data_IF_620638085086
#
_entry.id   IF_620638085086
#
_cell.length_a   1.000
_cell.length_b   1.000
_cell.length_c   1.000
_cell.angle_alpha   90.00
_cell.angle_beta   90.00
_cell.angle_gamma   90.00
#
_symmetry.space_group_name_H-M   'P 1'
#
loop_
_entity.id
_entity.type
_entity.pdbx_description
1 polymer ?
#
# COMPACT_ATOMS: atom_id res chain seq x y z
N UNK A 1 -4.48 -17.40 -19.01
CA UNK A 1 -4.11 -17.39 -17.86
C UNK A 1 -4.78 -18.87 -17.30
N UNK A 2 -4.11 -19.71 -17.46
CA UNK A 2 -4.44 -20.79 -16.29
C UNK A 2 -4.39 -20.41 -14.87
N UNK A 3 -5.41 -20.73 -14.25
CA UNK A 3 -5.64 -20.36 -12.48
C UNK A 3 -5.27 -20.97 -11.63
N UNK A 4 -4.04 -21.22 -10.98
CA UNK A 4 -3.49 -22.46 -10.78
C UNK A 4 -4.68 -22.84 -9.27
N UNK A 5 -4.94 -23.99 -9.18
CA UNK A 5 -5.95 -24.58 -7.71
C UNK A 5 -5.32 -24.64 -6.81
N UNK A 6 -4.94 -23.92 -6.02
CA UNK A 6 -4.22 -24.56 -4.53
C UNK A 6 -5.32 -25.07 -3.68
N UNK A 7 -4.68 -25.48 -2.48
CA UNK A 7 -5.14 -26.28 -1.14
C UNK A 7 -4.80 -25.89 -0.12
N UNK A 8 -5.47 -25.35 0.84
CA UNK A 8 -4.91 -24.81 1.89
C UNK A 8 -4.91 -26.04 2.76
N UNK A 9 -5.36 -27.11 3.08
CA UNK A 9 -5.41 -28.00 3.80
C UNK A 9 -5.88 -29.36 2.95
N UNK A 10 -4.06 -29.89 2.36
CA UNK A 10 -4.21 -31.31 1.60
C UNK A 10 -4.65 -32.48 2.17
N UNK A 11 -4.24 -32.48 3.21
CA UNK A 11 -4.40 -33.85 3.83
C UNK A 11 -6.00 -33.70 3.89
N UNK A 12 -7.12 -33.22 4.20
CA UNK A 12 -8.25 -33.72 3.89
C UNK A 12 -8.88 -34.22 3.04
N UNK A 13 -8.11 -34.52 1.74
CA UNK A 13 -7.91 -34.81 0.77
C UNK A 13 -8.31 -36.79 0.92
N UNK A 14 -7.38 -37.19 2.04
CA UNK A 14 -7.16 -38.34 2.45
C UNK A 14 -8.65 -39.14 2.86
N UNK A 15 -9.65 -38.34 2.83
CA UNK A 15 -11.22 -38.29 3.76
C UNK A 15 -11.92 -38.84 2.27
N UNK A 16 -11.14 -38.76 1.37
CA UNK A 16 -11.75 -38.82 -0.31
C UNK A 16 -13.24 -40.43 0.49
N UNK A 17 -11.85 -41.40 0.47
CA UNK A 17 -12.84 -43.05 0.16
C UNK A 17 -14.39 -42.74 1.62
N UNK A 18 -14.24 -42.32 2.16
CA UNK A 18 -15.87 -41.79 2.96
C UNK A 18 -17.06 -41.12 2.20
N UNK A 19 -16.69 -40.78 1.26
CA UNK A 19 -17.80 -40.17 0.11
C UNK A 19 -18.09 -41.71 -0.71
N UNK A 20 -17.32 -42.69 -0.68
CA UNK A 20 -18.01 -43.98 -0.91
C UNK A 20 -19.14 -44.47 -0.11
N UNK A 21 -19.02 -44.31 1.53
CA UNK A 21 -19.96 -44.94 2.20
C UNK A 21 -21.40 -45.09 2.42
N UNK A 22 -21.96 -44.15 1.48
CA UNK A 22 -23.44 -43.78 1.35
C UNK A 22 -23.97 -44.57 0.02
N UNK A 23 -23.10 -45.20 -0.56
CA UNK A 23 -22.85 -46.11 -1.64
C UNK A 23 -23.57 -47.88 -1.07
N UNK A 24 -23.39 -48.28 -0.15
CA UNK A 24 -23.07 -49.35 0.58
C UNK A 24 -24.14 -49.28 1.26
N UNK A 25 -24.89 -50.62 1.28
CA UNK A 25 -26.04 -51.04 2.52
C UNK A 25 -25.40 -51.46 4.32
N UNK A 26 -25.06 -49.87 5.00
CA UNK A 26 -24.24 -50.55 6.02
C UNK A 26 -25.51 -50.28 6.71
N UNK A 27 -26.42 -51.36 7.53
CA UNK A 27 -27.58 -51.28 8.16
C UNK A 27 -28.94 -51.61 7.91
N UNK A 28 -29.27 -52.09 6.59
CA UNK A 28 -30.28 -52.29 6.29
C UNK A 28 -30.33 -53.77 7.48
N UNK A 29 -31.36 -53.69 8.72
CA UNK A 29 -32.08 -54.60 9.02
C UNK A 29 -32.84 -55.35 8.11
N UNK A 30 -32.78 -56.26 7.39
CA UNK A 30 -33.73 -56.95 6.58
C UNK A 30 -34.14 -57.64 7.38
N UNK A 31 -35.73 -57.32 7.96
CA UNK A 31 -36.68 -58.10 8.53
C UNK A 31 -37.41 -59.20 7.65
N UNK A 32 -37.12 -60.44 7.75
CA UNK A 32 -37.55 -61.34 6.63
C UNK A 32 -38.87 -61.26 6.81
N UNK A 33 -39.82 -60.98 5.87
CA UNK A 33 -41.02 -61.29 5.42
C UNK A 33 -41.43 -62.04 4.97
N UNK A 34 -42.34 -63.46 5.14
CA UNK A 34 -42.62 -64.36 4.81
C UNK A 34 -43.43 -64.10 3.20
N UNK A 35 -43.42 -63.02 2.92
CA UNK A 35 -44.17 -63.55 1.30
C UNK A 35 -44.52 -62.08 0.26
N UNK A 36 -42.68 -61.79 0.10
CA UNK A 36 -42.56 -60.73 -0.56
C UNK A 36 -42.20 -61.29 -2.52
N UNK A 37 -42.59 -62.24 -2.51
CA UNK A 37 -42.03 -62.77 -3.80
C UNK A 37 -43.12 -62.38 -4.91
N UNK A 38 -44.36 -61.84 -4.32
CA UNK A 38 -45.53 -61.50 -5.44
C UNK A 38 -45.65 -60.01 -5.66
N UNK A 39 -44.62 -59.16 -4.95
CA UNK A 39 -44.78 -58.01 -5.22
C UNK A 39 -44.23 -57.46 -6.72
N UNK A 40 -44.44 -56.52 -7.72
CA UNK A 40 -43.85 -56.10 -8.29
C UNK A 40 -42.45 -55.48 -8.24
N UNK A 41 -41.49 -55.62 -8.68
CA UNK A 41 -40.39 -54.74 -8.82
C UNK A 41 -40.65 -53.27 -9.29
N UNK A 42 -40.75 -52.36 -7.99
CA UNK A 42 -40.95 -51.34 -8.50
C UNK A 42 -39.60 -50.53 -9.10
N UNK A 43 -39.63 -50.34 -9.94
CA UNK A 43 -38.44 -49.25 -10.90
C UNK A 43 -38.36 -47.92 -9.88
N UNK A 44 -39.60 -47.32 -10.37
CA UNK A 44 -39.53 -46.17 -9.22
C UNK A 44 -38.80 -45.90 -7.95
N UNK A 45 -39.06 -46.80 -6.72
CA UNK A 45 -38.40 -47.10 -5.78
C UNK A 45 -37.09 -47.43 -5.66
N UNK A 46 -36.57 -47.91 -6.86
CA UNK A 46 -35.22 -48.43 -7.13
C UNK A 46 -34.35 -47.26 -7.68
N UNK A 47 -35.06 -46.25 -8.63
CA UNK A 47 -34.39 -45.17 -8.88
C UNK A 47 -34.61 -44.32 -7.63
N UNK A 48 -35.32 -43.64 -6.67
CA UNK A 48 -35.29 -42.91 -6.04
C UNK A 48 -34.16 -43.50 -5.41
N UNK A 49 -34.20 -44.54 -4.76
CA UNK A 49 -32.36 -44.95 -3.49
C UNK A 49 -31.72 -44.43 -4.26
N UNK A 50 -31.43 -45.09 -5.03
CA UNK A 50 -30.08 -44.83 -6.12
C UNK A 50 -29.72 -43.54 -6.56
N UNK A 51 -30.83 -42.16 -6.54
CA UNK A 51 -30.46 -40.74 -6.29
C UNK A 51 -30.19 -40.24 -5.08
N UNK A 52 -30.74 -40.48 -3.72
CA UNK A 52 -30.84 -40.08 -2.52
C UNK A 52 -28.97 -41.12 -2.31
N UNK A 53 -28.67 -42.19 -2.49
CA UNK A 53 -27.80 -42.47 -2.42
C UNK A 53 -26.48 -41.97 -2.85
N UNK A 54 -26.70 -41.35 -4.37
CA UNK A 54 -25.75 -40.49 -5.14
C UNK A 54 -25.61 -39.53 -4.47
N UNK A 55 -27.01 -38.62 -4.33
CA UNK A 55 -26.61 -37.07 -3.43
C UNK A 55 -26.21 -37.45 -2.07
N UNK A 56 -26.32 -38.47 -1.40
CA UNK A 56 -25.49 -38.83 -0.09
C UNK A 56 -23.55 -38.78 -0.58
N UNK A 57 -24.07 -39.58 -1.35
CA UNK A 57 -22.09 -39.91 -1.72
C UNK A 57 -21.85 -38.56 -2.45
N UNK A 58 -22.84 -37.79 -3.01
CA UNK A 58 -22.01 -36.12 -3.52
C UNK A 58 -21.97 -35.48 -2.47
N UNK A 59 -22.81 -35.11 -1.60
CA UNK A 59 -23.03 -34.57 0.15
C UNK A 59 -21.42 -34.51 0.80
N UNK A 60 -20.92 -36.10 0.65
CA UNK A 60 -20.00 -36.14 1.47
C UNK A 60 -18.26 -35.57 0.76
N UNK A 61 -18.69 -35.82 -0.50
CA UNK A 61 -18.03 -35.65 -1.36
C UNK A 61 -17.25 -34.46 -1.49
N UNK A 62 -18.47 -33.70 -1.31
CA UNK A 62 -18.09 -32.05 -1.50
C UNK A 62 -17.67 -31.36 -0.21
N UNK A 63 -18.38 -31.90 0.75
CA UNK A 63 -17.89 -31.62 2.13
C UNK A 63 -16.35 -32.10 2.56
N UNK A 64 -16.04 -33.16 1.52
CA UNK A 64 -14.17 -33.35 1.90
C UNK A 64 -13.41 -32.49 1.35
N UNK A 65 -13.84 -31.84 -0.15
CA UNK A 65 -13.61 -30.81 -1.21
C UNK A 65 -13.38 -30.21 0.11
N UNK A 66 -14.21 -29.15 0.01
CA UNK A 66 -14.64 -28.05 0.83
C UNK A 66 -13.65 -27.64 1.64
N UNK A 67 -13.80 -29.38 2.72
CA UNK A 67 -12.74 -29.13 3.73
C UNK A 67 -11.13 -28.89 3.63
N UNK A 68 -10.80 -29.04 2.66
CA UNK A 68 -9.46 -28.98 1.83
C UNK A 68 -9.49 -27.32 1.63
N UNK A 69 -10.45 -26.78 1.65
CA UNK A 69 -10.27 -25.28 1.28
C UNK A 69 -9.48 -24.68 0.36
N UNK A 70 -9.75 -25.19 -1.11
CA UNK A 70 -9.50 -25.20 -2.43
C UNK A 70 -9.72 -23.45 -2.50
N UNK A 71 -8.64 -22.83 -3.19
CA UNK A 71 -8.96 -21.50 -3.83
C UNK A 71 -8.00 -21.40 -5.03
N UNK A 72 -8.16 -19.91 -5.75
CA UNK A 72 -7.80 -19.75 -6.85
C UNK A 72 -6.71 -18.50 -6.51
N UNK A 73 -5.66 -18.27 -6.93
CA UNK A 73 -4.75 -16.96 -6.67
C UNK A 73 -5.30 -16.13 -7.49
N UNK A 74 -5.08 -14.97 -7.06
CA UNK A 74 -5.71 -14.04 -7.50
C UNK A 74 -4.07 -13.78 -8.62
N UNK A 75 -4.56 -13.22 -9.97
CA UNK A 75 -3.99 -12.48 -10.83
C UNK A 75 -3.01 -11.65 -10.09
N UNK A 76 -1.68 -11.20 -10.50
CA UNK A 76 -1.40 -10.05 -10.85
C UNK A 76 -2.05 -9.10 -11.68
N UNK A 77 -2.39 -8.16 -11.49
CA UNK A 77 -3.13 -6.69 -12.50
C UNK A 77 -2.33 -5.64 -12.53
N UNK A 78 -1.44 -5.05 -13.08
CA UNK A 78 -0.54 -4.43 -13.56
C UNK A 78 -1.84 -3.08 -13.92
N UNK A 79 -1.99 -2.49 -12.73
CA UNK A 79 -2.63 -0.73 -12.43
C UNK A 79 -2.17 0.55 -13.11
N UNK A 80 -2.22 1.15 -13.44
CA UNK A 80 -1.38 2.78 -13.12
C UNK A 80 -2.01 2.95 -12.18
N UNK A 81 -1.30 3.97 -11.18
CA UNK A 81 -1.69 5.01 -10.24
C UNK A 81 -1.05 6.16 -11.38
N UNK A 82 -2.32 6.95 -10.90
CA UNK A 82 -2.16 8.67 -11.22
C UNK A 82 -1.95 9.53 -9.78
N UNK A 83 -1.30 10.17 -9.93
CA UNK A 83 -1.14 11.24 -8.30
C UNK A 83 0.44 10.53 -8.23
N UNK A 84 0.46 11.08 -7.03
CA UNK A 84 1.80 11.05 -5.91
C UNK A 84 1.35 10.68 -4.49
N UNK A 85 2.57 10.22 -3.80
CA UNK A 85 2.42 10.53 -2.47
C UNK A 85 3.31 11.15 -2.29
N UNK A 86 3.28 12.52 -1.77
CA UNK A 86 4.00 13.71 -1.22
C UNK A 86 4.39 14.41 0.30
N UNK A 87 5.43 14.07 0.58
CA UNK A 87 5.69 14.76 1.98
C UNK A 87 7.01 15.63 2.18
N UNK A 88 6.31 17.22 2.00
CA UNK A 88 7.17 18.06 1.99
C UNK A 88 7.79 17.67 3.28
N UNK A 89 9.46 17.95 3.61
CA UNK A 89 10.24 17.61 4.59
C UNK A 89 11.14 19.35 5.08
N UNK A 90 10.46 20.44 5.65
CA UNK A 90 10.48 21.63 5.40
C UNK A 90 11.59 22.03 6.66
N UNK A 91 12.85 22.89 6.18
CA UNK A 91 13.95 23.30 6.67
C UNK A 91 13.48 24.05 7.39
N UNK A 92 13.68 24.32 9.14
CA UNK A 92 12.98 26.17 9.86
C UNK A 92 14.44 26.15 11.05
N UNK A 93 15.74 26.26 9.88
CA UNK A 93 16.67 26.29 10.92
C UNK A 93 16.83 28.41 11.15
N UNK A 94 17.53 28.50 11.69
CA UNK A 94 17.95 30.63 11.43
C UNK A 94 18.36 30.82 9.88
N UNK A 95 19.28 29.86 8.99
CA UNK A 95 19.11 30.61 8.27
C UNK A 95 18.04 30.47 6.98
N UNK A 96 17.21 30.01 7.24
CA UNK A 96 15.68 30.11 5.95
C UNK A 96 15.30 31.55 6.39
N UNK A 97 15.54 31.93 7.27
CA UNK A 97 14.83 33.71 7.56
C UNK A 97 16.19 34.78 6.52
N UNK A 98 17.09 34.26 6.14
CA UNK A 98 17.88 35.22 5.13
C UNK A 98 16.91 35.18 3.70
N UNK A 99 17.08 36.40 3.67
CA UNK A 99 16.92 36.43 2.01
C UNK A 99 17.32 35.26 1.19
N UNK A 100 16.67 35.14 -0.29
CA UNK A 100 17.08 34.53 -1.42
C UNK A 100 18.15 35.32 -2.04
N UNK A 101 19.10 34.78 -2.84
CA UNK A 101 20.12 35.98 -3.73
C UNK A 101 19.27 37.09 -4.41
N UNK A 102 18.46 36.44 -5.22
CA UNK A 102 17.51 37.04 -6.51
C UNK A 102 17.04 37.75 -5.77
N UNK A 103 16.40 38.05 -4.38
CA UNK A 103 15.53 39.07 -3.86
C UNK A 103 15.59 40.12 -3.91
N UNK A 104 16.94 40.99 -4.59
CA UNK A 104 17.42 42.10 -4.51
C UNK A 104 17.21 42.81 -5.79
N UNK A 105 15.20 42.90 -5.37
CA UNK A 105 14.62 43.89 -6.65
C UNK A 105 14.34 45.64 -5.99
N UNK A 106 13.95 46.42 -6.72
CA UNK A 106 13.97 48.13 -6.38
C UNK A 106 12.88 48.35 -5.82
N UNK A 107 12.13 47.31 -5.32
CA UNK A 107 10.91 47.39 -4.40
C UNK A 107 11.07 46.49 -3.05
N UNK A 108 11.71 47.11 -2.47
CA UNK A 108 11.77 46.98 -0.69
C UNK A 108 11.39 45.70 -0.02
N UNK A 109 10.51 44.66 -0.63
CA UNK A 109 10.75 43.47 -0.20
C UNK A 109 11.74 42.25 0.10
N UNK A 110 12.69 42.32 0.41
CA UNK A 110 13.31 40.86 0.78
C UNK A 110 12.57 39.67 1.22
N UNK A 111 12.21 38.94 0.58
CA UNK A 111 11.36 37.69 0.66
C UNK A 111 12.68 36.71 1.14
N UNK A 112 12.22 36.41 2.50
CA UNK A 112 13.03 35.18 3.43
C UNK A 112 13.18 33.69 2.61
N UNK A 113 14.05 33.62 2.70
CA UNK A 113 14.09 31.40 1.76
C UNK A 113 12.18 31.14 2.37
N UNK A 114 12.11 30.91 3.51
CA UNK A 114 10.84 30.19 4.14
C UNK A 114 10.06 30.66 3.81
N UNK A 115 9.40 32.16 3.43
CA UNK A 115 8.32 32.41 2.97
C UNK A 115 8.11 32.02 1.64
N UNK A 116 9.24 31.85 0.88
CA UNK A 116 9.39 31.96 -0.18
C UNK A 116 8.69 30.77 -0.77
N UNK A 117 9.36 29.66 0.02
CA UNK A 117 8.96 28.31 0.06
C UNK A 117 7.86 28.04 0.70
N UNK A 118 7.32 28.86 1.15
CA UNK A 118 5.79 28.82 2.23
C UNK A 118 4.46 28.98 1.12
N UNK A 119 5.15 30.00 0.51
CA UNK A 119 4.14 30.36 -0.82
C UNK A 119 3.97 29.56 -2.20
N UNK A 120 5.31 29.39 -2.34
CA UNK A 120 4.99 28.20 -3.67
C UNK A 120 4.85 26.62 -3.61
N UNK A 121 5.07 26.22 -2.47
CA UNK A 121 4.41 25.10 -1.85
C UNK A 121 2.85 24.94 -1.81
N UNK A 122 2.62 26.13 -1.27
CA UNK A 122 0.43 26.46 -0.97
C UNK A 122 0.52 26.27 -2.33
N UNK A 123 1.06 27.29 -3.52
CA UNK A 123 0.15 27.23 -4.81
C UNK A 123 0.54 26.25 -5.80
N UNK A 124 1.65 25.29 -5.48
CA UNK A 124 1.98 23.66 -5.96
C UNK A 124 1.16 22.77 -5.35
N UNK A 125 0.55 23.02 -4.19
CA UNK A 125 -0.39 21.97 -4.05
C UNK A 125 -1.62 22.01 -4.33
N UNK A 126 -2.41 23.60 -4.19
CA UNK A 126 -3.24 23.60 -5.36
C UNK A 126 -3.72 23.36 -6.64
N UNK A 127 -2.78 23.42 -7.62
CA UNK A 127 -2.24 22.61 -9.08
C UNK A 127 -2.60 21.11 -8.86
N UNK A 128 -2.14 20.30 -7.57
CA UNK A 128 -2.35 19.24 -7.92
C UNK A 128 -3.59 18.23 -7.21
N UNK A 129 -4.47 18.47 -7.77
CA UNK A 129 -5.91 17.86 -6.71
C UNK A 129 -6.19 16.33 -6.63
N UNK A 130 -5.04 15.74 -7.44
CA UNK A 130 -5.05 14.27 -7.58
C UNK A 130 -3.78 14.22 -6.32
N UNK A 131 -2.82 14.75 -5.65
CA UNK A 131 -2.14 13.98 -4.99
C UNK A 131 -2.15 14.36 -3.45
N UNK A 132 -1.43 12.85 -2.70
CA UNK A 132 -1.87 13.77 -1.28
C UNK A 132 -0.15 13.84 -0.63
N UNK A 133 -0.84 14.80 0.23
CA UNK A 133 0.49 15.24 0.74
C UNK A 133 0.34 14.97 2.56
N UNK A 134 1.56 15.33 2.94
CA UNK A 134 2.18 15.25 4.62
C UNK A 134 2.97 15.84 4.40
N UNK A 135 3.63 16.84 5.66
CA UNK A 135 4.92 17.51 6.05
C UNK A 135 5.05 17.08 7.56
N UNK A 136 6.06 17.16 7.38
CA UNK A 136 7.32 17.12 8.26
C UNK A 136 8.22 18.70 8.31
N UNK A 137 8.53 19.06 9.00
CA UNK A 137 9.14 20.07 9.84
C UNK A 137 10.47 19.88 10.78
N UNK A 138 11.70 20.57 10.19
CA UNK A 138 12.96 20.14 11.46
C UNK A 138 13.58 21.30 11.40
N UNK A 139 14.60 21.80 12.14
CA UNK A 139 15.61 22.51 12.61
C UNK A 139 16.45 21.46 13.71
N UNK A 140 16.63 21.86 14.78
CA UNK A 140 17.35 20.97 16.00
C UNK A 140 16.82 19.36 16.20
N UNK A 141 15.23 19.25 15.78
CA UNK A 141 14.34 18.08 16.27
C UNK A 141 13.68 17.88 14.76
N UNK A 142 13.06 17.33 14.59
CA UNK A 142 12.07 16.21 13.64
C UNK A 142 10.92 17.15 14.45
N UNK A 143 9.58 17.19 13.63
CA UNK A 143 8.31 18.06 14.16
C UNK A 143 7.18 17.06 12.63
N UNK A 144 6.71 15.91 13.61
CA UNK A 144 5.34 15.95 12.11
C UNK A 144 4.34 16.89 12.23
N UNK A 145 3.95 17.37 11.47
CA UNK A 145 3.01 18.70 11.33
C UNK A 145 1.89 17.85 10.70
N UNK A 146 1.85 17.22 9.77
CA UNK A 146 0.93 16.37 8.84
C UNK A 146 0.91 15.08 8.40
N UNK A 147 0.72 14.02 8.88
CA UNK A 147 0.30 12.79 7.80
C UNK A 147 0.04 12.52 6.45
N UNK A 148 0.48 11.83 6.11
CA UNK A 148 -0.12 12.27 4.39
C UNK A 148 -1.63 11.42 4.50
N UNK A 149 -2.45 12.60 3.59
CA UNK A 149 -3.48 12.44 3.80
C UNK A 149 -4.23 13.37 2.41
N UNK A 150 -5.32 12.76 1.97
CA UNK A 150 -6.08 13.78 1.09
C UNK A 150 -6.55 15.14 1.17
N UNK A 151 -6.96 15.24 3.37
CA UNK A 151 -7.13 16.75 3.92
C UNK A 151 -5.93 17.26 3.91
N UNK A 152 -5.89 18.07 2.75
CA UNK A 152 -4.89 19.68 2.85
C UNK A 152 -4.97 20.25 3.40
N UNK A 153 -5.73 20.56 4.71
CA UNK A 153 -5.79 21.60 5.65
C UNK A 153 -4.74 22.08 6.44
N UNK A 154 -4.84 20.13 7.17
CA UNK A 154 -3.75 20.37 8.11
C UNK A 154 -2.22 20.57 7.40
N UNK A 155 -1.72 20.57 6.11
CA UNK A 155 -0.59 20.87 5.70
C UNK A 155 -0.36 21.90 5.10
N UNK A 156 -1.75 22.57 4.72
CA UNK A 156 -1.96 24.17 4.14
C UNK A 156 -1.60 24.99 5.51
N UNK A 157 -2.12 24.53 6.84
CA UNK A 157 -2.26 25.20 8.01
C UNK A 157 -0.82 25.27 8.81
N UNK A 158 0.02 23.67 8.45
CA UNK A 158 1.42 23.94 8.99
C UNK A 158 2.02 24.64 7.97
N UNK A 159 2.40 25.04 6.84
CA UNK A 159 3.34 26.03 5.95
C UNK A 159 2.87 27.05 6.29
N UNK A 160 1.95 27.26 6.65
CA UNK A 160 1.32 29.08 7.04
C UNK A 160 1.81 29.49 8.38
N UNK A 161 1.74 28.31 9.28
CA UNK A 161 2.45 28.41 10.77
C UNK A 161 4.35 28.04 10.60
N UNK A 162 4.89 28.13 9.24
CA UNK A 162 5.78 27.35 9.25
C UNK A 162 6.77 29.09 9.69
N UNK A 163 7.36 28.97 10.32
CA UNK A 163 8.73 30.40 11.03
C UNK A 163 9.73 29.98 10.90
N UNK A 164 11.22 30.04 10.46
CA UNK A 164 12.53 30.15 10.71
C UNK A 164 12.51 30.21 12.13
N UNK A 165 13.59 29.68 12.77
CA UNK A 165 13.79 29.58 14.10
C UNK A 165 15.34 29.25 14.41
N UNK A 166 16.21 30.22 15.05
CA UNK A 166 17.35 30.48 15.23
C UNK A 166 17.55 29.36 16.70
N UNK A 167 17.96 27.81 16.38
CA UNK A 167 17.71 27.02 17.17
C UNK A 167 18.45 26.02 17.08
N UNK A 168 20.17 26.54 17.34
CA UNK A 168 21.20 25.46 17.68
C UNK A 168 21.14 24.32 15.88
N UNK A 169 21.44 23.13 16.56
CA UNK A 169 22.04 22.17 14.85
C UNK A 169 20.65 22.10 13.85
N UNK A 170 20.83 21.72 13.08
CA UNK A 170 20.15 20.93 12.03
C UNK A 170 19.97 19.49 11.97
N UNK A 171 19.22 19.31 12.32
CA UNK A 171 18.59 17.66 11.67
C UNK A 171 18.13 16.97 10.38
N UNK A 172 18.51 17.10 9.79
CA UNK A 172 17.78 16.43 8.17
C UNK A 172 17.97 15.12 8.31
N UNK A 173 18.52 14.47 9.06
CA UNK A 173 18.64 12.54 8.74
C UNK A 173 17.40 12.30 9.82
N UNK A 174 16.90 12.85 10.75
CA UNK A 174 15.60 12.28 11.69
C UNK A 174 14.55 12.96 11.09
N UNK A 175 14.44 14.17 10.65
CA UNK A 175 13.43 14.57 9.75
C UNK A 175 12.87 13.83 8.37
N UNK A 176 13.97 13.33 7.65
CA UNK A 176 13.80 12.30 6.43
C UNK A 176 13.63 11.16 7.12
N UNK A 177 13.81 10.58 7.82
CA UNK A 177 13.13 9.36 8.49
C UNK A 177 11.80 9.28 8.94
N UNK A 178 11.50 10.66 9.62
CA UNK A 178 10.22 10.60 9.73
C UNK A 178 9.55 10.79 8.82
N UNK A 179 9.24 11.43 7.66
CA UNK A 179 8.99 11.49 6.56
C UNK A 179 8.74 10.50 5.58
N UNK A 180 9.94 9.56 5.83
CA UNK A 180 9.53 7.59 5.08
C UNK A 180 8.96 7.02 6.06
N UNK A 181 8.40 7.36 7.22
CA UNK A 181 7.75 6.41 7.88
C UNK A 181 6.27 7.01 8.01
N UNK A 182 6.06 8.02 7.34
CA UNK A 182 4.79 8.46 6.61
C UNK A 182 3.88 7.05 5.49
N UNK A 183 5.21 6.76 4.98
CA UNK A 183 5.04 5.44 4.21
C UNK A 183 4.96 4.46 3.91
N UNK A 184 5.22 3.63 5.73
CA UNK A 184 5.24 2.49 6.23
C UNK A 184 4.18 1.70 5.80
N UNK A 185 2.55 1.93 6.48
CA UNK A 185 1.72 1.09 6.56
C UNK A 185 1.08 1.35 5.16
N UNK A 186 1.25 2.06 4.53
CA UNK A 186 0.68 2.40 2.58
C UNK A 186 1.08 1.52 1.59
N UNK A 187 -0.28 0.83 0.93
CA UNK A 187 0.25 -0.01 -0.33
C UNK A 187 0.72 1.21 -1.22
N UNK A 188 2.05 0.76 -2.61
CA UNK A 188 2.51 1.50 -3.24
C UNK A 188 1.70 1.32 -4.18
N UNK A 189 0.36 2.28 -4.32
CA UNK A 189 -0.29 2.53 -5.32
C UNK A 189 -0.17 3.80 -5.99
N UNK A 190 1.11 4.50 -5.58
CA UNK A 190 1.60 5.93 -6.47
C UNK A 190 3.04 6.22 -6.34
N UNK A 191 3.07 6.98 -6.74
CA UNK A 191 4.40 7.76 -6.16
C UNK A 191 5.06 7.97 -5.45
N UNK A 192 6.06 7.89 -4.51
CA UNK A 192 6.38 8.29 -3.09
C UNK A 192 7.55 9.55 -3.22
N UNK A 193 7.25 10.45 -2.88
CA UNK A 193 8.13 11.41 -2.86
C UNK A 193 8.24 11.90 -1.60
N UNK A 194 9.75 12.31 -1.31
CA UNK A 194 10.28 13.30 0.09
C UNK A 194 10.92 14.74 -0.74
N UNK A 195 9.97 15.78 -0.52
CA UNK A 195 10.52 16.89 -1.19
C UNK A 195 10.71 17.52 0.01
N UNK A 196 12.17 17.63 0.26
CA UNK A 196 13.01 18.66 0.69
C UNK A 196 13.60 19.63 0.70
N UNK A 197 13.00 20.74 1.16
CA UNK A 197 13.27 21.87 1.00
C UNK A 197 14.25 22.77 2.56
N UNK A 198 15.57 22.86 1.81
CA UNK A 198 16.68 23.53 3.17
C UNK A 198 18.19 24.23 2.39
N UNK A 199 18.35 25.22 2.87
CA UNK A 199 19.81 25.50 2.19
C UNK A 199 20.98 24.34 2.70
N UNK A 200 20.82 23.07 3.24
CA UNK A 200 22.00 22.35 3.20
C UNK A 200 23.07 22.50 3.92
N UNK A 201 22.45 23.71 5.01
CA UNK A 201 23.54 23.97 6.25
C UNK A 201 23.74 23.00 7.55
N UNK A 202 24.01 21.15 7.23
CA UNK A 202 24.06 20.38 7.97
C UNK A 202 24.58 18.87 7.35
N UNK A 203 25.26 18.28 8.35
CA UNK A 203 26.33 17.20 7.84
C UNK A 203 24.73 16.22 8.78
N UNK A 204 24.93 14.76 7.65
CA UNK A 204 24.45 13.47 7.93
C UNK A 204 25.59 12.68 8.59
N UNK A 205 25.58 12.37 9.78
CA UNK A 205 26.71 11.32 10.34
C UNK A 205 26.27 9.58 9.42
N UNK A 206 27.36 9.17 9.45
CA UNK A 206 27.70 7.83 8.50
C UNK A 206 26.64 6.47 9.04
N UNK A 207 26.24 6.24 10.07
CA UNK A 207 25.47 5.38 10.94
C UNK A 207 23.89 5.85 10.36
N UNK A 208 23.94 7.22 10.35
CA UNK A 208 22.43 7.76 9.67
C UNK A 208 22.31 7.34 8.12
N UNK A 209 23.55 7.52 7.57
CA UNK A 209 23.32 7.46 6.09
C UNK A 209 22.86 6.10 5.63
N UNK A 210 23.32 4.94 6.35
CA UNK A 210 23.26 3.89 6.19
C UNK A 210 21.64 3.32 6.31
N UNK A 211 20.80 3.69 7.39
CA UNK A 211 19.96 3.60 7.75
C UNK A 211 18.42 4.30 6.77
N UNK A 212 19.20 5.67 6.36
CA UNK A 212 18.77 6.27 5.04
C UNK A 212 18.36 5.78 4.11
N UNK A 213 19.42 5.41 3.71
CA UNK A 213 19.54 4.17 2.49
C UNK A 213 18.31 3.43 2.36
N UNK A 214 18.61 2.49 3.45
CA UNK A 214 18.17 1.15 3.78
C UNK A 214 16.08 1.59 3.93
N UNK A 215 16.00 3.10 4.11
CA UNK A 215 14.61 3.06 4.35
C UNK A 215 13.95 3.88 3.30
N UNK A 216 14.98 4.61 1.91
CA UNK A 216 14.35 4.77 1.11
C UNK A 216 14.41 4.11 0.04
N UNK A 217 15.50 2.45 0.07
CA UNK A 217 14.97 1.62 -0.68
C UNK A 217 13.93 0.70 -0.42
N UNK A 218 13.14 0.71 0.94
CA UNK A 218 12.55 -0.36 1.34
C UNK A 218 11.35 0.42 1.66
N UNK A 219 11.02 2.34 1.03
CA UNK A 219 9.51 2.82 1.39
C UNK A 219 9.60 2.92 -0.69
N UNK A 220 10.32 2.62 -1.50
CA UNK A 220 10.52 2.96 -2.57
C UNK A 220 9.84 4.55 -3.13
N UNK A 221 10.94 5.19 -1.72
CA UNK A 221 10.30 6.59 -2.07
C UNK A 221 11.62 7.14 -3.23
N UNK A 222 11.27 8.24 -3.80
CA UNK A 222 12.49 9.21 -4.37
C UNK A 222 12.73 10.93 -3.51
N UNK A 223 13.61 11.41 -3.71
CA UNK A 223 14.40 12.36 -2.97
C UNK A 223 14.55 13.48 -4.15
N UNK A 224 13.60 14.57 -3.70
CA UNK A 224 13.44 15.78 -4.84
C UNK A 224 14.18 16.33 -3.10
N UNK A 225 15.31 17.31 -3.73
CA UNK A 225 15.91 18.32 -2.74
C UNK A 225 15.82 19.89 -3.54
N UNK A 226 15.38 20.51 -3.30
CA UNK A 226 14.93 22.08 -3.68
C UNK A 226 16.11 22.77 -2.33
N UNK A 227 17.17 22.55 -2.92
CA UNK A 227 18.30 23.94 -2.22
C UNK A 227 17.97 25.50 -2.23
N UNK A 228 17.57 25.37 -1.65
CA UNK A 228 17.49 27.26 -1.40
C UNK A 228 18.90 27.87 -0.99
N UNK A 229 19.40 28.63 -2.25
CA UNK A 229 20.89 29.13 -1.91
C UNK A 229 20.81 30.81 -1.74
N UNK A 230 21.21 31.70 -0.18
CA UNK A 230 21.68 32.40 0.01
C UNK A 230 22.66 33.04 -0.52
N UNK A 231 23.41 34.39 -0.01
CA UNK A 231 24.63 34.77 -0.60
C UNK A 231 25.45 33.92 0.04
N UNK A 232 25.82 33.26 0.97
CA UNK A 232 26.89 33.53 1.76
C UNK A 232 27.08 31.55 1.06
N UNK A 233 25.92 30.54 0.94
CA UNK A 233 25.92 29.37 0.47
C UNK A 233 26.45 29.39 -0.49
N UNK A 234 27.45 28.61 -0.43
CA UNK A 234 28.73 27.90 -2.04
C UNK A 234 26.83 27.34 -3.20
N UNK A 235 27.71 27.19 -4.70
CA UNK A 235 26.73 27.03 -5.66
C UNK A 235 27.34 25.28 -5.32
N UNK A 236 26.14 24.33 -5.74
CA UNK A 236 27.01 23.04 -5.44
C UNK A 236 26.43 22.15 -7.13
N UNK A 237 25.83 23.51 -7.92
CA UNK A 237 26.09 23.42 -9.41
C UNK A 237 27.47 23.69 -9.93
N UNK A 238 28.24 24.79 -9.55
CA UNK A 238 29.02 25.44 -10.07
C UNK A 238 30.44 25.33 -8.36
N UNK A 239 30.69 24.26 -8.13
CA UNK A 239 31.07 24.25 -6.99
C UNK A 239 32.48 24.90 -7.21
N UNK A 240 33.62 26.29 -6.10
CA UNK A 240 34.36 26.72 -6.41
C UNK A 240 35.40 25.23 -5.54
N UNK A 241 36.88 25.40 -6.50
CA UNK A 241 37.97 24.46 -6.25
C UNK A 241 38.09 24.22 -5.15
N UNK A 242 37.50 24.97 -3.66
CA UNK A 242 38.28 24.67 -2.41
C UNK A 242 37.30 24.58 -1.16
N UNK A 243 36.02 24.17 -1.46
CA UNK A 243 34.97 24.47 -0.31
C UNK A 243 34.13 22.67 -0.17
N UNK A 244 34.92 22.24 0.78
CA UNK A 244 33.99 20.69 1.28
C UNK A 244 33.21 21.64 2.04
N UNK A 245 31.62 21.76 1.50
CA UNK A 245 30.62 22.42 2.04
C UNK A 245 29.76 21.14 2.37
N UNK A 246 29.34 21.43 3.95
CA UNK A 246 28.02 20.45 4.24
C UNK A 246 26.88 20.41 3.10
N UNK A 247 26.36 21.37 2.21
CA UNK A 247 25.45 21.05 1.30
C UNK A 247 26.25 20.25 -0.25
N UNK A 248 27.45 20.17 0.03
CA UNK A 248 28.13 19.49 -1.12
C UNK A 248 27.94 17.86 -0.63
N UNK A 249 28.74 18.06 0.72
CA UNK A 249 28.51 16.30 1.38
C UNK A 249 27.23 16.23 1.47
N UNK A 250 26.17 16.90 1.84
CA UNK A 250 24.66 16.12 1.47
C UNK A 250 24.38 15.81 0.12
N UNK A 251 24.65 16.59 -0.94
CA UNK A 251 24.40 16.49 -2.52
C UNK A 251 25.16 14.99 -3.11
N UNK A 252 26.15 14.94 -2.27
CA UNK A 252 27.28 13.81 -2.96
C UNK A 252 26.35 12.52 -2.40
N UNK A 253 26.22 12.15 -1.00
CA UNK A 253 25.58 11.51 0.14
C UNK A 253 24.19 11.31 -0.90
N UNK A 254 23.25 11.90 -1.11
CA UNK A 254 21.90 11.86 -1.88
C UNK A 254 22.19 11.11 -3.20
N UNK A 255 23.19 11.73 -3.86
CA UNK A 255 23.25 11.06 -4.93
C UNK A 255 23.84 9.61 -5.55
N UNK A 256 24.22 9.03 -4.04
CA UNK A 256 24.98 8.24 -3.84
C UNK A 256 24.11 6.97 -3.35
N UNK A 257 22.81 7.32 -2.97
CA UNK A 257 21.86 6.61 -2.20
C UNK A 257 21.62 5.49 -2.73
N UNK A 258 21.48 5.63 -3.84
CA UNK A 258 20.50 3.88 -4.81
C UNK A 258 19.36 4.17 -5.05
N UNK A 259 18.63 5.28 -4.19
CA UNK A 259 17.26 5.45 -4.92
C UNK A 259 17.25 7.17 -5.85
N UNK A 260 15.96 7.26 -6.71
CA UNK A 260 15.86 8.26 -7.21
C UNK A 260 16.10 9.40 -6.57
N UNK A 261 17.08 10.60 -7.31
CA UNK A 261 17.43 11.80 -6.32
C UNK A 261 17.33 12.87 -7.96
N UNK A 262 16.66 13.66 -7.57
CA UNK A 262 16.85 15.32 -8.16
C UNK A 262 17.63 16.34 -6.84
N UNK A 263 17.97 17.05 -7.44
CA UNK A 263 18.38 18.50 -7.11
C UNK A 263 17.92 19.58 -7.67
N UNK A 264 17.44 21.24 -7.30
CA UNK A 264 17.13 21.97 -7.78
C UNK A 264 18.03 23.00 -6.89
N UNK A 265 18.78 23.78 -7.58
CA UNK A 265 19.43 24.91 -6.95
C UNK A 265 18.59 26.40 -7.07
N UNK A 266 17.85 26.79 -6.27
CA UNK A 266 17.59 28.12 -6.15
C UNK A 266 17.88 29.14 -5.66
N UNK A 267 18.07 30.24 -6.16
CA UNK A 267 18.56 31.44 -5.94
C UNK A 267 17.32 32.76 -5.87
N UNK A 268 16.62 32.68 -6.07
CA UNK A 268 15.22 33.66 -6.75
C UNK A 268 14.25 32.64 -6.24
N UNK A 269 12.82 33.43 -5.81
CA UNK A 269 11.58 33.15 -6.03
C UNK A 269 10.91 32.64 -7.19
N UNK A 270 11.16 33.06 -8.44
CA UNK A 270 11.17 32.88 -9.39
C UNK A 270 11.89 31.25 -10.05
N UNK A 271 12.89 30.97 -9.63
CA UNK A 271 13.86 30.01 -9.22
C UNK A 271 13.27 28.76 -8.71
N UNK A 272 12.49 29.16 -7.59
CA UNK A 272 11.51 28.29 -6.58
C UNK A 272 10.43 27.70 -7.44
N UNK A 273 9.69 28.89 -7.90
CA UNK A 273 8.62 28.68 -8.77
C UNK A 273 8.66 26.99 -9.85
N UNK A 274 9.81 27.73 -10.73
CA UNK A 274 10.23 26.57 -11.94
C UNK A 274 10.70 25.14 -11.06
N UNK A 275 11.35 25.48 -10.05
CA UNK A 275 12.00 24.15 -9.46
C UNK A 275 10.84 23.16 -8.54
N UNK A 276 9.55 23.96 -8.33
CA UNK A 276 8.51 23.20 -8.06
C UNK A 276 7.59 22.66 -9.18
N UNK A 277 7.53 23.71 -10.59
CA UNK A 277 6.62 23.14 -11.76
C UNK A 277 7.28 21.75 -12.52
N UNK A 278 8.81 22.03 -12.14
CA UNK A 278 9.48 20.61 -12.59
C UNK A 278 9.31 19.62 -11.57
N UNK A 279 9.09 19.63 -10.49
CA UNK A 279 8.86 18.29 -9.49
C UNK A 279 7.34 17.99 -9.66
N UNK A 280 6.44 18.77 -10.33
CA UNK A 280 5.41 18.77 -10.67
C UNK A 280 4.58 17.33 -11.98
N UNK A 281 6.10 17.91 -13.13
CA UNK A 281 6.25 17.07 -14.13
C UNK A 281 6.82 15.69 -14.33
N UNK A 282 7.89 15.75 -12.54
CA UNK A 282 8.44 14.38 -12.82
C UNK A 282 7.21 13.42 -11.97
N UNK A 283 6.85 14.19 -11.10
CA UNK A 283 5.40 13.61 -10.09
C UNK A 283 4.44 12.94 -11.12
N UNK A 284 4.04 13.58 -12.82
CA UNK A 284 3.12 13.27 -13.12
C UNK A 284 3.23 11.95 -13.83
N UNK A 285 4.31 11.25 -13.93
CA UNK A 285 4.61 9.92 -14.84
C UNK A 285 3.83 8.58 -14.18
N UNK A 286 2.78 8.25 -14.49
CA UNK A 286 2.03 6.71 -14.22
C UNK A 286 3.16 6.15 -13.47
N UNK A 287 2.63 5.85 -12.74
CA UNK A 287 3.90 4.92 -11.22
C UNK A 287 2.80 3.35 -11.86
N UNK A 288 3.77 2.63 -12.12
CA UNK A 288 3.18 1.14 -12.52
C UNK A 288 3.10 -0.13 -11.39
N UNK A 289 2.13 -0.21 -10.74
CA UNK A 289 1.96 -1.62 -9.87
C UNK A 289 1.59 -2.45 -9.91
N UNK A 290 2.09 -3.45 -9.24
CA UNK A 290 1.44 -4.88 -9.72
C UNK A 290 0.51 -5.04 -8.44
N UNK A 291 -0.88 -5.15 -8.47
CA UNK A 291 -1.70 -5.14 -7.16
C UNK A 291 -1.56 -6.70 -7.68
N UNK A 292 -1.89 -7.67 -6.15
CA UNK A 292 -2.07 -8.97 -6.11
C UNK A 292 -3.89 -8.49 -6.05
N UNK A 293 -4.25 -9.61 -7.07
CA UNK A 293 -5.96 -9.67 -6.21
C UNK A 293 -5.78 -10.84 -5.14
N UNK A 294 -7.07 -10.32 -4.53
CA UNK A 294 -7.47 -11.63 -3.27
C UNK A 294 -7.98 -12.65 -3.69
N UNK A 295 -7.50 -13.40 -3.00
CA UNK A 295 -7.39 -14.98 -3.04
C UNK A 295 -9.29 -15.15 -3.13
N UNK A 296 -9.32 -16.09 -4.46
CA UNK A 296 -10.95 -16.36 -4.79
C UNK A 296 -11.44 -17.57 -3.50
N UNK A 297 -11.83 -17.28 -2.55
CA UNK A 297 -12.06 -18.94 -1.80
C UNK A 297 -13.46 -20.15 -2.27
N UNK A 298 -13.27 -20.82 -2.85
CA UNK A 298 -14.30 -22.15 -3.26
C UNK A 298 -14.81 -22.57 -2.30
N UNK A 299 -14.09 -22.80 -0.78
CA UNK A 299 -14.94 -23.76 0.02
C UNK A 299 -16.45 -23.37 0.43
N UNK A 300 -16.96 -21.91 0.40
CA UNK A 300 -17.66 -21.88 0.98
C UNK A 300 -19.22 -22.02 -0.38
N UNK A 301 -18.80 -21.61 -1.30
CA UNK A 301 -19.94 -22.82 -2.26
C UNK A 301 -20.41 -24.25 -2.46
N UNK A 302 -19.04 -24.56 -1.99
CA UNK A 302 -18.76 -26.33 -1.78
C UNK A 302 -19.36 -26.87 -0.47
N UNK A 303 -19.01 -26.07 0.62
CA UNK A 303 -19.90 -25.88 2.06
C UNK A 303 -21.73 -25.92 2.00
N UNK A 304 -22.02 -24.84 1.36
CA UNK A 304 -23.67 -24.28 0.95
C UNK A 304 -24.12 -25.93 -0.20
N UNK A 305 -23.44 -26.10 -0.95
CA UNK A 305 -23.88 -27.22 -1.90
C UNK A 305 -24.26 -28.88 -1.23
N UNK A 306 -22.98 -29.42 -0.02
CA UNK A 306 -22.92 -30.00 0.77
C UNK A 306 -24.18 -30.08 1.73
N UNK A 307 -24.21 -28.39 2.34
CA UNK A 307 -25.48 -28.81 3.31
C UNK A 307 -26.92 -28.39 2.61
N UNK A 308 -26.86 -28.20 1.33
CA UNK A 308 -28.32 -28.36 0.64
C UNK A 308 -28.56 -29.79 0.65
N UNK A 309 -27.60 -30.79 -0.11
CA UNK A 309 -27.96 -32.12 -0.16
C UNK A 309 -28.11 -33.26 1.07
N UNK A 310 -27.46 -32.53 2.30
CA UNK A 310 -27.99 -33.46 3.50
C UNK A 310 -29.03 -33.00 3.99
N UNK A 311 -29.75 -31.52 4.28
CA UNK A 311 -30.89 -31.13 3.79
C UNK A 311 -32.07 -31.95 2.97
N UNK A 312 -31.95 -32.14 2.02
CA UNK A 312 -32.22 -32.60 1.23
C UNK A 312 -33.02 -34.11 1.45
N UNK A 313 -31.79 -35.33 2.41
CA UNK A 313 -31.29 -36.24 2.47
C UNK A 313 -32.42 -36.43 3.61
N UNK A 314 -32.20 -35.36 4.77
CA UNK A 314 -33.23 -35.20 6.03
C UNK A 314 -34.70 -34.91 5.96
N UNK A 315 -35.22 -34.02 4.84
CA UNK A 315 -36.65 -34.02 4.38
C UNK A 315 -36.99 -35.43 3.70
N UNK A 316 -35.92 -35.92 2.89
CA UNK A 316 -36.24 -37.46 2.30
C UNK A 316 -36.94 -38.24 3.30
N UNK A 317 -35.51 -38.35 4.66
CA UNK A 317 -36.29 -39.25 5.41
C UNK A 317 -37.38 -39.00 6.54
N UNK A 318 -37.60 -37.80 6.69
CA UNK A 318 -38.86 -36.95 7.18
C UNK A 318 -39.89 -37.42 6.78
N UNK A 319 -40.17 -37.31 5.55
CA UNK A 319 -41.18 -38.08 4.22
C UNK A 319 -41.31 -39.46 4.41
N UNK A 320 -40.55 -40.52 4.61
CA UNK A 320 -40.48 -41.94 4.89
C UNK A 320 -41.09 -42.23 6.22
N UNK A 321 -40.85 -41.63 7.77
CA UNK A 321 -41.66 -42.27 9.11
C UNK A 321 -42.51 -41.23 8.74
N UNK A 322 -43.36 -40.52 8.21
CA UNK A 322 -44.77 -40.20 8.14
C UNK A 322 -45.53 -41.07 7.42
N UNK A 323 -45.39 -41.76 6.83
CA UNK A 323 -45.96 -42.87 6.14
C UNK A 323 -46.87 -44.05 6.80
N UNK A 324 -45.45 -44.22 7.91
CA UNK A 324 -45.49 -45.35 8.94
C UNK A 324 -46.41 -45.29 10.80
N UNK A 325 -47.19 -44.06 10.32
CA UNK A 325 -48.03 -43.81 12.08
C UNK A 325 -49.15 -43.48 11.44
N UNK A 326 -49.62 -44.55 10.29
CA UNK A 326 -51.10 -44.58 10.17
C UNK A 326 -51.45 -45.90 10.48
#
# INVERSE_FOLDING_TARGET
MLTHLHWTYPWALWALPLAALPLFDVGARTFAYPRTSDWPADRASTILRALLRATGALSVLTLVVASAAPYLEGGSQTLSGQGAEIVIVLDRSGSMSEPLIGSTGANDHHENKINAARRVLLAFMQRRPGDTFGMTTFNASPIGVAPLSEDRGLVEAGLVSAEARSEGYTAPASALALALDYFRDRPLTAGRIVLLVSDGGATIKEENREKLRALFAERHASLIWIYTRGDEEPSIVAPRRSAATDSLSLHEFFGGMGSPYEMFEVTSPEGLERAVAEVGRLTNLPTRYEQRLPRRDLAAPMFALAFGGICLLVLARSLEVREWQV
#
